data_IF_796543046565
#
_entry.id   IF_796543046565
#
_cell.length_a   1.000
_cell.length_b   1.000
_cell.length_c   1.000
_cell.angle_alpha   90.00
_cell.angle_beta   90.00
_cell.angle_gamma   90.00
#
_symmetry.space_group_name_H-M   'P 1'
#
loop_
_entity.id
_entity.type
_entity.pdbx_description
1 polymer ?
#
# COMPACT_ATOMS: atom_id res chain seq x y z
N UNK A 1 -35.95 -17.22 -9.38
CA UNK A 1 -35.18 -18.03 -8.22
C UNK A 1 -34.20 -18.02 -8.99
N UNK A 2 -33.26 -17.48 -7.83
CA UNK A 2 -32.78 -17.28 -6.54
C UNK A 2 -32.33 -16.17 -5.58
N UNK A 3 -32.87 -15.38 -4.89
CA UNK A 3 -32.01 -14.39 -4.15
C UNK A 3 -31.00 -15.32 -3.07
N UNK A 4 -29.40 -14.92 -3.30
CA UNK A 4 -28.74 -15.07 -2.31
C UNK A 4 -28.31 -13.68 -1.80
N UNK A 5 -28.83 -13.26 -0.78
CA UNK A 5 -28.11 -12.52 0.49
C UNK A 5 -27.00 -13.55 0.74
N UNK A 6 -25.86 -12.85 0.22
CA UNK A 6 -24.52 -12.94 1.48
C UNK A 6 -24.71 -12.78 2.79
N UNK A 7 -25.49 -13.24 3.90
CA UNK A 7 -25.38 -13.11 5.28
C UNK A 7 -23.60 -12.73 5.46
N UNK A 8 -23.36 -11.13 5.22
CA UNK A 8 -22.07 -10.73 5.86
C UNK A 8 -22.25 -10.84 7.13
N UNK A 9 -21.63 -12.78 7.91
CA UNK A 9 -21.67 -12.88 9.23
C UNK A 9 -20.62 -11.59 9.66
N UNK A 10 -21.23 -10.69 10.77
CA UNK A 10 -20.52 -9.98 11.26
C UNK A 10 -19.53 -10.89 12.55
N UNK A 11 -18.27 -10.66 12.87
CA UNK A 11 -18.00 -11.26 13.82
C UNK A 11 -17.32 -10.24 14.61
N UNK A 12 -17.70 -10.28 16.42
CA UNK A 12 -17.80 -9.33 16.78
C UNK A 12 -16.12 -9.54 17.55
N UNK A 13 -14.86 -8.69 18.16
CA UNK A 13 -14.00 -9.30 18.80
C UNK A 13 -13.77 -7.64 19.24
N UNK A 14 -12.86 -8.22 20.23
CA UNK A 14 -12.16 -7.38 21.19
C UNK A 14 -10.47 -7.64 21.22
N UNK A 15 -9.79 -5.89 21.50
CA UNK A 15 -8.23 -6.28 21.27
C UNK A 15 -7.59 -5.24 21.97
N UNK A 16 -7.21 -5.90 22.93
CA UNK A 16 -6.07 -5.06 24.15
C UNK A 16 -5.17 -4.43 23.90
N UNK A 17 -4.80 -2.71 23.55
CA UNK A 17 -3.79 -2.07 23.16
C UNK A 17 -3.34 -1.40 24.48
N UNK A 18 -2.18 -0.73 24.18
CA UNK A 18 -1.30 0.34 25.22
C UNK A 18 -2.32 1.59 24.93
N UNK A 19 -2.19 2.33 26.31
CA UNK A 19 -2.71 3.85 26.21
C UNK A 19 -2.44 4.74 24.89
N UNK A 20 -1.03 4.69 24.92
CA UNK A 20 -0.46 5.85 23.48
C UNK A 20 -1.35 5.05 22.50
N UNK A 21 -0.85 3.76 22.04
CA UNK A 21 -1.92 3.54 20.70
C UNK A 21 -3.65 3.85 20.84
N UNK A 22 -4.27 3.76 22.02
CA UNK A 22 -5.54 3.81 21.82
C UNK A 22 -6.04 5.39 22.02
N UNK A 23 -4.68 6.27 22.45
CA UNK A 23 -5.13 7.82 22.29
C UNK A 23 -4.79 8.07 20.56
N UNK A 24 -3.53 7.78 20.32
CA UNK A 24 -3.32 7.79 18.73
C UNK A 24 -4.09 7.29 17.93
N UNK A 25 -5.18 6.30 18.13
CA UNK A 25 -6.24 5.60 17.33
C UNK A 25 -7.14 6.84 17.17
N UNK A 26 -7.77 7.47 18.74
CA UNK A 26 -8.66 8.45 18.72
C UNK A 26 -8.38 9.63 18.07
N UNK A 27 -7.10 10.20 18.39
CA UNK A 27 -6.63 11.08 17.31
C UNK A 27 -7.05 11.23 16.24
N UNK A 28 -6.56 10.06 15.57
CA UNK A 28 -6.86 10.05 14.27
C UNK A 28 -8.09 9.61 13.53
N UNK A 29 -9.24 9.10 14.55
CA UNK A 29 -10.78 8.78 13.83
C UNK A 29 -11.23 10.21 14.12
N UNK A 30 -10.95 11.26 14.84
CA UNK A 30 -11.49 12.29 15.22
C UNK A 30 -10.73 13.47 13.61
N UNK A 31 -9.64 13.31 13.69
CA UNK A 31 -9.36 14.12 12.15
C UNK A 31 -9.44 13.77 10.88
N UNK A 32 -10.08 12.10 10.81
CA UNK A 32 -10.69 11.33 9.43
C UNK A 32 -12.02 11.67 9.45
N UNK A 33 -13.10 11.94 10.16
CA UNK A 33 -14.23 12.37 10.94
C UNK A 33 -14.85 10.70 10.83
N UNK A 34 -14.29 9.62 11.06
CA UNK A 34 -14.64 8.11 11.09
C UNK A 34 -14.49 7.32 12.82
N UNK A 35 -14.60 6.53 12.76
CA UNK A 35 -14.89 5.72 13.69
C UNK A 35 -13.46 4.56 13.99
N UNK A 36 -13.26 4.93 15.48
CA UNK A 36 -12.16 3.63 15.90
C UNK A 36 -12.50 2.13 15.34
N UNK A 37 -13.40 2.15 15.05
CA UNK A 37 -14.01 0.62 14.64
C UNK A 37 -13.65 0.87 13.18
N UNK A 38 -13.90 2.19 12.15
CA UNK A 38 -13.59 1.86 11.16
C UNK A 38 -11.75 1.79 10.38
N UNK A 39 -11.39 2.42 11.60
CA UNK A 39 -10.25 2.33 11.67
C UNK A 39 -9.11 1.00 11.51
N UNK A 40 -9.58 0.45 12.52
CA UNK A 40 -8.94 -0.94 12.96
C UNK A 40 -9.65 -1.61 12.02
N UNK A 41 -11.14 -1.82 11.26
CA UNK A 41 -11.30 -2.74 10.24
C UNK A 41 -10.03 -2.35 9.04
N UNK A 42 -9.62 -1.08 8.70
CA UNK A 42 -9.16 -0.47 7.51
C UNK A 42 -7.31 -1.47 7.88
N UNK A 43 -7.23 -1.02 9.07
CA UNK A 43 -5.49 -1.85 9.44
C UNK A 43 -5.76 -3.00 9.34
N UNK A 44 -6.77 -3.98 9.80
CA UNK A 44 -6.70 -5.58 9.82
C UNK A 44 -7.16 -5.85 8.31
N UNK A 45 -7.61 -4.86 7.13
CA UNK A 45 -7.65 -5.14 5.61
C UNK A 45 -6.08 -5.07 5.33
N UNK A 46 -5.44 -4.35 5.36
CA UNK A 46 -4.31 -3.82 5.46
C UNK A 46 -2.83 -5.05 5.46
N UNK A 47 -3.07 -5.07 7.01
CA UNK A 47 -2.56 -6.39 7.41
C UNK A 47 -2.93 -7.52 6.51
N UNK A 48 -3.73 -8.16 6.41
CA UNK A 48 -4.39 -9.27 5.44
C UNK A 48 -3.87 -9.24 3.99
N UNK A 49 -3.84 -8.25 3.29
CA UNK A 49 -3.63 -7.70 2.04
C UNK A 49 -1.79 -7.91 1.88
N UNK A 50 -1.34 -7.24 2.67
CA UNK A 50 -0.01 -7.26 3.22
C UNK A 50 0.62 -8.43 3.39
N UNK A 51 0.34 -9.38 3.76
CA UNK A 51 0.25 -10.96 3.88
C UNK A 51 -0.08 -11.57 2.76
N UNK A 52 -1.01 -11.08 1.85
CA UNK A 52 -1.27 -11.79 0.93
C UNK A 52 -0.13 -11.67 -0.88
N UNK A 53 0.82 -10.99 -0.76
CA UNK A 53 1.73 -10.54 -1.15
C UNK A 53 2.94 -9.97 -1.08
N UNK A 54 3.79 -10.13 -0.30
CA UNK A 54 4.53 -9.12 -0.07
C UNK A 54 5.64 -9.81 -1.64
N UNK A 55 5.45 -8.82 -2.87
CA UNK A 55 6.38 -8.99 -3.81
C UNK A 55 5.44 -8.07 -4.97
N UNK A 56 6.65 -7.75 -5.87
CA UNK A 56 6.31 -7.72 -7.56
C UNK A 56 5.22 -8.54 -8.01
N UNK A 57 3.86 -7.82 -8.63
CA UNK A 57 3.11 -8.88 -8.91
C UNK A 57 3.45 -9.24 -10.44
N UNK A 58 3.12 -10.66 -10.59
CA UNK A 58 4.19 -11.78 -12.26
C UNK A 58 4.02 -10.86 -13.28
N UNK A 59 3.26 -9.60 -13.28
CA UNK A 59 3.37 -8.79 -14.60
C UNK A 59 4.56 -8.20 -14.29
N UNK A 60 4.89 -7.75 -13.50
CA UNK A 60 5.80 -7.00 -13.51
C UNK A 60 7.22 -7.73 -13.19
N UNK A 61 7.25 -8.72 -12.61
CA UNK A 61 8.59 -10.11 -12.78
C UNK A 61 8.76 -10.53 -13.83
N UNK A 62 7.52 -10.40 -14.81
CA UNK A 62 8.01 -11.33 -16.47
C UNK A 62 7.78 -10.51 -17.36
N UNK A 63 8.08 -9.00 -17.11
CA UNK A 63 8.15 -7.50 -17.68
C UNK A 63 9.41 -7.49 -18.45
N UNK A 64 9.75 -7.75 -19.95
CA UNK A 64 10.59 -8.25 -20.30
C UNK A 64 11.60 -6.84 -20.95
N UNK A 65 10.62 -5.89 -20.97
CA UNK A 65 10.99 -4.47 -21.51
C UNK A 65 9.94 -4.60 -22.73
N UNK A 66 9.46 -3.57 -23.59
CA UNK A 66 9.12 -3.19 -24.97
C UNK A 66 10.05 -3.46 -25.76
N UNK A 67 10.09 -4.39 -26.78
CA UNK A 67 10.56 -4.42 -28.16
C UNK A 67 11.27 -2.93 -29.03
N UNK A 68 10.62 -2.83 -28.91
CA UNK A 68 10.38 -1.50 -30.03
C UNK A 68 11.18 0.28 -29.41
N UNK A 69 10.94 -0.26 -27.79
CA UNK A 69 11.13 1.09 -27.12
C UNK A 69 13.08 0.73 -27.44
N UNK A 70 13.77 2.30 -27.58
CA UNK A 70 15.33 2.31 -27.51
C UNK A 70 15.92 2.19 -26.14
N UNK A 71 17.30 1.27 -26.40
CA UNK A 71 17.58 1.12 -24.83
C UNK A 71 17.72 2.06 -23.87
N UNK A 72 17.33 1.85 -22.82
CA UNK A 72 17.71 3.13 -21.78
C UNK A 72 18.97 3.75 -22.28
N UNK A 73 19.85 3.47 -22.12
CA UNK A 73 21.16 3.83 -22.16
C UNK A 73 21.59 4.32 -23.56
N UNK A 74 21.08 3.83 -24.23
CA UNK A 74 21.53 4.74 -25.87
C UNK A 74 22.03 5.74 -25.80
N UNK A 75 21.19 6.67 -25.27
CA UNK A 75 21.84 8.10 -25.51
C UNK A 75 22.80 8.34 -24.51
N UNK A 76 23.28 8.08 -23.88
CA UNK A 76 24.51 7.48 -22.71
C UNK A 76 25.21 8.75 -22.99
N UNK A 77 26.24 8.13 -24.29
CA UNK A 77 27.10 8.87 -25.18
C UNK A 77 27.27 10.04 -25.23
N UNK A 78 25.77 11.17 -25.80
CA UNK A 78 25.44 11.99 -26.01
C UNK A 78 25.19 12.77 -24.64
N UNK A 79 25.31 12.52 -23.66
CA UNK A 79 24.94 13.35 -22.15
C UNK A 79 26.39 14.05 -21.87
N UNK A 80 26.25 15.35 -21.46
CA UNK A 80 27.16 16.12 -20.95
C UNK A 80 27.63 15.54 -19.78
N UNK A 81 29.16 15.79 -19.66
CA UNK A 81 29.46 15.62 -18.12
C UNK A 81 28.55 16.90 -16.70
N UNK A 82 28.23 16.00 -15.79
CA UNK A 82 27.38 16.94 -14.98
C UNK A 82 27.83 17.78 -14.84
N UNK A 83 27.94 19.29 -14.36
CA UNK A 83 28.36 19.72 -13.55
C UNK A 83 29.29 19.76 -12.12
N UNK A 84 29.94 20.26 -11.85
CA UNK A 84 30.93 20.43 -10.69
C UNK A 84 29.85 20.17 -9.40
N UNK A 85 29.11 19.36 -8.57
CA UNK A 85 28.48 19.35 -7.46
C UNK A 85 29.02 20.62 -6.57
N UNK A 86 27.89 21.18 -6.34
CA UNK A 86 28.30 22.73 -5.22
C UNK A 86 28.66 22.31 -4.08
N UNK A 87 28.27 20.84 -3.63
CA UNK A 87 28.05 20.57 -2.05
C UNK A 87 29.04 18.96 -1.66
N UNK A 88 30.28 18.76 -3.11
CA UNK A 88 31.05 17.92 -2.44
C UNK A 88 32.36 18.39 -1.97
#
# INVERSE_FOLDING_TARGET
MSSSYIRRRRVNFNVYIDKQTGERLERLARTRRTSRNALVREALAHLLERGAKAGWPPEVLGFRGIPAARPFEAARRRLRAPRKDPLA
#
